data_IF_163629354063
#
_entry.id   IF_163629354063
#
_cell.length_a   1.000
_cell.length_b   1.000
_cell.length_c   1.000
_cell.angle_alpha   90.00
_cell.angle_beta   90.00
_cell.angle_gamma   90.00
#
_symmetry.space_group_name_H-M   'P 1'
#
loop_
_entity.id
_entity.type
_entity.pdbx_description
1 polymer ?
#
# COMPACT_ATOMS: atom_id res chain seq x y z
N UNK A 1 5.47 21.96 20.84
CA UNK A 1 4.56 21.51 21.54
C UNK A 1 4.61 20.00 22.06
N UNK A 2 5.10 19.26 20.78
CA UNK A 2 5.54 17.63 20.30
C UNK A 2 6.24 17.10 21.68
N UNK A 3 7.50 17.56 21.70
CA UNK A 3 8.45 17.63 22.30
C UNK A 3 8.26 17.38 23.82
N UNK A 4 7.36 18.33 24.94
CA UNK A 4 6.53 18.91 25.53
C UNK A 4 6.18 17.94 25.82
N UNK A 5 5.30 16.71 25.16
CA UNK A 5 4.32 15.52 25.28
C UNK A 5 5.21 14.08 24.61
N UNK A 6 6.09 14.10 24.72
CA UNK A 6 7.10 12.88 24.36
C UNK A 6 6.63 12.62 23.14
N UNK A 7 6.46 13.31 21.85
CA UNK A 7 5.69 13.20 20.33
C UNK A 7 6.46 13.76 19.87
N UNK A 8 7.11 12.74 18.75
CA UNK A 8 8.14 12.87 18.15
C UNK A 8 7.27 13.50 16.30
N UNK A 9 7.92 14.86 16.31
CA UNK A 9 7.66 14.66 14.49
C UNK A 9 8.17 14.75 13.66
N UNK A 10 7.78 13.91 12.92
CA UNK A 10 8.86 13.60 11.60
C UNK A 10 8.57 14.00 10.41
N UNK A 11 9.39 14.95 10.28
CA UNK A 11 9.23 15.71 8.43
C UNK A 11 10.03 15.23 7.79
N UNK A 12 8.50 14.85 6.39
CA UNK A 12 9.48 14.38 5.12
C UNK A 12 8.83 15.46 3.47
N UNK A 13 9.47 15.51 2.99
CA UNK A 13 9.48 16.03 2.01
C UNK A 13 8.99 14.97 1.00
N UNK A 14 7.09 15.10 0.40
CA UNK A 14 6.21 14.32 -0.19
C UNK A 14 5.41 14.90 -0.98
N UNK A 15 5.03 14.34 -2.19
CA UNK A 15 4.04 14.72 -2.92
C UNK A 15 2.96 14.17 -3.04
N UNK A 16 1.52 14.72 -2.63
CA UNK A 16 0.69 13.73 -3.12
C UNK A 16 0.10 13.93 -3.65
N UNK A 17 -0.55 12.56 -4.47
CA UNK A 17 -1.91 12.36 -5.29
C UNK A 17 -2.62 12.22 -4.83
N UNK A 18 -3.99 12.68 -4.89
CA UNK A 18 -5.00 12.52 -4.96
C UNK A 18 -5.89 10.94 -5.23
N UNK A 19 -6.50 10.02 -4.54
CA UNK A 19 -7.23 9.07 -5.13
C UNK A 19 -7.45 8.89 -6.57
N UNK A 20 -8.90 9.71 -6.30
CA UNK A 20 -9.15 10.18 -7.80
C UNK A 20 -8.26 10.50 -8.72
N UNK A 21 -7.24 10.85 -8.78
CA UNK A 21 -5.76 11.17 -10.09
C UNK A 21 -5.20 10.48 -9.99
N UNK A 22 -5.32 9.29 -9.28
CA UNK A 22 -4.16 8.07 -9.51
C UNK A 22 -5.04 7.16 -11.01
N UNK A 23 -5.53 7.48 -11.23
CA UNK A 23 -6.57 6.47 -12.47
C UNK A 23 -5.30 7.04 -13.70
N UNK A 24 -5.48 8.55 -13.72
CA UNK A 24 -5.10 9.19 -14.58
C UNK A 24 -3.39 8.76 -14.80
N UNK A 25 -2.77 8.94 -13.73
CA UNK A 25 -1.30 9.02 -13.68
C UNK A 25 -1.07 7.50 -13.90
N UNK A 26 -1.71 6.37 -13.72
CA UNK A 26 -1.49 4.90 -13.87
C UNK A 26 -2.19 4.69 -15.94
N UNK A 27 -2.38 5.27 -15.80
CA UNK A 27 -3.14 5.39 -17.24
C UNK A 27 -1.66 6.32 -18.56
N UNK A 28 -1.63 7.82 -18.22
CA UNK A 28 0.01 7.54 -18.51
C UNK A 28 0.89 6.83 -18.92
N UNK A 29 1.49 6.21 -17.29
CA UNK A 29 2.46 5.13 -17.07
C UNK A 29 2.04 4.42 -18.10
N UNK A 30 1.02 3.39 -18.76
CA UNK A 30 0.83 2.37 -19.44
C UNK A 30 0.97 2.92 -20.63
N UNK A 31 0.55 4.27 -21.32
CA UNK A 31 0.91 4.61 -22.56
C UNK A 31 2.56 4.63 -23.10
N UNK A 32 3.15 5.35 -21.70
CA UNK A 32 4.09 5.09 -21.92
C UNK A 32 5.14 4.21 -22.01
N UNK A 33 4.91 3.43 -21.28
CA UNK A 33 5.25 1.77 -21.05
C UNK A 33 5.05 1.03 -22.58
N UNK A 34 3.82 0.91 -23.40
CA UNK A 34 3.47 0.54 -24.50
C UNK A 34 4.28 1.34 -25.47
N UNK A 35 4.42 2.51 -25.71
CA UNK A 35 5.24 3.20 -26.37
C UNK A 35 6.42 3.14 -26.77
N UNK A 36 7.26 2.30 -25.51
CA UNK A 36 8.43 1.82 -25.19
C UNK A 36 8.84 0.37 -25.99
N UNK A 37 7.31 0.05 -26.54
CA UNK A 37 7.82 -1.49 -26.76
C UNK A 37 6.91 -2.78 -25.77
N UNK A 38 6.86 -2.29 -24.29
CA UNK A 38 6.30 -2.78 -23.44
C UNK A 38 5.06 -4.01 -23.83
N UNK A 39 4.97 -4.77 -23.89
CA UNK A 39 3.25 -5.88 -23.53
C UNK A 39 3.15 -6.26 -23.15
N UNK A 40 1.61 -5.15 -22.26
CA UNK A 40 0.71 -5.63 -21.13
C UNK A 40 -0.47 -6.48 -21.54
N UNK A 41 -0.51 -7.61 -20.97
CA UNK A 41 -1.35 -8.42 -21.03
C UNK A 41 -2.32 -8.24 -19.53
N UNK A 42 -3.67 -7.93 -19.90
CA UNK A 42 -4.65 -8.06 -18.73
C UNK A 42 -5.41 -8.96 -18.60
N UNK A 43 -5.83 -8.96 -17.81
CA UNK A 43 -7.19 -10.20 -17.68
C UNK A 43 -7.00 -11.63 -17.66
N UNK A 44 -5.64 -12.06 -17.30
CA UNK A 44 -4.69 -13.07 -17.17
C UNK A 44 -4.40 -12.76 -15.67
N UNK A 45 -4.67 -14.18 -14.64
CA UNK A 45 -4.49 -14.56 -13.53
C UNK A 45 -3.13 -15.52 -13.68
N UNK A 46 -2.08 -15.00 -13.25
CA UNK A 46 -0.72 -15.96 -13.04
C UNK A 46 -1.11 -17.35 -11.74
N UNK A 47 -0.86 -18.88 -12.84
CA UNK A 47 -1.48 -19.44 -11.30
C UNK A 47 -0.14 -20.01 -11.00
N UNK A 48 0.92 -20.11 -11.84
CA UNK A 48 2.22 -20.87 -11.43
C UNK A 48 3.70 -20.37 -12.11
N UNK A 49 4.60 -20.51 -11.70
CA UNK A 49 5.96 -20.32 -12.20
C UNK A 49 6.31 -21.88 -13.08
N UNK A 50 7.20 -21.75 -14.44
CA UNK A 50 7.69 -23.14 -14.89
C UNK A 50 9.14 -22.76 -14.26
N UNK A 51 9.57 -23.83 -13.84
CA UNK A 51 10.68 -24.36 -13.15
C UNK A 51 11.05 -25.71 -14.00
N UNK A 52 12.52 -25.33 -14.72
CA UNK A 52 13.04 -26.41 -15.28
C UNK A 52 14.53 -26.78 -14.91
N UNK A 53 15.16 -27.36 -14.67
CA UNK A 53 16.50 -27.53 -13.88
C UNK A 53 16.51 -26.31 -13.01
N UNK A 54 16.20 -26.40 -11.78
CA UNK A 54 16.03 -25.56 -10.99
C UNK A 54 16.04 -23.81 -11.22
N UNK A 55 15.90 -23.57 -12.59
CA UNK A 55 15.60 -22.34 -13.37
C UNK A 55 14.45 -22.06 -13.35
N UNK A 56 14.30 -20.72 -13.34
CA UNK A 56 12.81 -19.68 -13.73
C UNK A 56 12.66 -19.51 -15.22
N UNK A 57 12.01 -20.23 -15.54
CA UNK A 57 11.89 -19.68 -17.26
C UNK A 57 11.04 -18.87 -17.61
N UNK A 58 9.50 -18.73 -16.90
CA UNK A 58 8.90 -18.44 -17.29
C UNK A 58 7.42 -18.41 -16.04
N UNK A 59 6.15 -17.90 -16.27
CA UNK A 59 4.71 -18.07 -15.46
C UNK A 59 3.70 -18.63 -16.76
N UNK A 60 3.26 -19.56 -16.01
CA UNK A 60 1.94 -19.67 -16.36
C UNK A 60 0.81 -19.41 -16.12
N UNK A 61 -0.19 -18.59 -17.20
CA UNK A 61 -1.52 -18.32 -16.74
C UNK A 61 -2.69 -19.35 -16.66
N UNK A 62 -3.72 -18.42 -16.20
CA UNK A 62 -4.86 -19.43 -16.08
C UNK A 62 -5.61 -19.51 -17.43
N UNK A 63 -5.43 -18.63 -18.24
CA UNK A 63 -5.85 -19.28 -20.10
C UNK A 63 -5.18 -20.35 -20.81
N UNK A 64 -4.08 -21.06 -19.68
CA UNK A 64 -3.19 -22.29 -19.84
C UNK A 64 -1.47 -21.91 -20.53
N UNK A 65 -1.55 -20.72 -21.53
CA UNK A 65 -0.49 -20.40 -21.84
C UNK A 65 0.61 -19.88 -21.20
N UNK A 66 1.95 -20.32 -21.80
CA UNK A 66 2.90 -20.11 -21.23
C UNK A 66 3.73 -18.79 -21.20
N UNK A 67 4.65 -17.69 -20.72
CA UNK A 67 4.30 -16.65 -20.93
C UNK A 67 6.63 -17.06 -20.23
N UNK A 68 7.30 -17.21 -21.38
CA UNK A 68 8.63 -17.02 -21.01
C UNK A 68 9.18 -16.15 -20.79
N UNK A 69 10.32 -15.89 -20.44
CA UNK A 69 11.02 -15.52 -20.06
C UNK A 69 12.46 -15.13 -19.53
N UNK A 70 13.81 -14.38 -20.16
CA UNK A 70 14.88 -14.34 -18.80
C UNK A 70 15.20 -14.46 -17.73
N UNK A 71 13.82 -13.23 -17.28
CA UNK A 71 14.26 -12.93 -15.88
C UNK A 71 12.75 -12.55 -15.39
N UNK A 72 12.59 -12.97 -14.69
CA UNK A 72 10.82 -12.92 -13.43
C UNK A 72 10.75 -12.01 -12.71
N UNK A 73 10.23 -11.27 -12.55
CA UNK A 73 9.53 -10.35 -11.58
C UNK A 73 8.26 -10.41 -10.72
N UNK A 74 7.76 -11.01 -9.89
CA UNK A 74 6.95 -11.32 -9.21
C UNK A 74 6.71 -9.83 -8.04
N UNK A 75 5.12 -9.17 -8.25
CA UNK A 75 4.56 -8.21 -7.88
C UNK A 75 3.29 -8.37 -7.67
N UNK A 76 2.70 -8.83 -6.60
CA UNK A 76 1.22 -9.34 -7.06
C UNK A 76 0.44 -8.64 -6.00
N UNK A 77 0.97 -7.73 -5.23
CA UNK A 77 0.59 -6.72 -4.41
C UNK A 77 0.12 -8.04 -3.34
N UNK A 78 -0.90 -6.71 -2.10
CA UNK A 78 -1.15 -7.45 -0.85
C UNK A 78 -2.37 -8.60 -1.32
N UNK A 79 -2.82 -8.46 -1.80
CA UNK A 79 -4.23 -9.22 -2.38
C UNK A 79 -3.88 -10.57 -2.55
N UNK A 80 -2.97 -10.80 -3.23
CA UNK A 80 -2.22 -11.77 -3.61
C UNK A 80 -0.98 -12.68 -2.80
N UNK A 81 -0.75 -12.32 -1.48
CA UNK A 81 0.20 -12.53 -0.58
C UNK A 81 0.22 -14.27 -0.48
N UNK A 82 -1.16 -14.60 -0.20
CA UNK A 82 -1.19 -16.69 -0.09
C UNK A 82 -0.79 -16.91 -1.32
N UNK A 83 -0.81 -16.28 -2.55
CA UNK A 83 -0.86 -17.25 -3.73
C UNK A 83 0.63 -16.84 -3.83
N UNK A 84 1.82 -16.05 -3.57
CA UNK A 84 3.42 -15.52 -3.78
C UNK A 84 3.64 -17.12 -2.30
N UNK A 85 2.86 -17.14 -1.29
CA UNK A 85 3.74 -18.03 -0.24
C UNK A 85 3.40 -19.08 -1.19
N UNK A 86 2.54 -19.88 -1.64
CA UNK A 86 2.14 -20.75 -2.31
C UNK A 86 2.84 -21.37 -2.98
N UNK A 87 3.15 -20.50 -4.19
CA UNK A 87 4.44 -20.65 -4.93
C UNK A 87 5.86 -20.71 -4.66
N UNK A 88 6.25 -19.92 -3.44
CA UNK A 88 7.32 -19.91 -3.01
C UNK A 88 7.65 -21.26 -2.60
N UNK A 89 6.68 -21.70 -1.43
CA UNK A 89 6.55 -22.86 -0.94
C UNK A 89 6.37 -23.89 -1.57
N UNK A 90 5.77 -24.41 -2.71
CA UNK A 90 5.91 -25.31 -4.20
C UNK A 90 7.12 -25.43 -4.88
N UNK A 91 7.89 -24.39 -4.99
CA UNK A 91 9.04 -24.03 -5.63
C UNK A 91 10.13 -23.97 -4.74
N UNK A 92 10.21 -24.32 -3.34
CA UNK A 92 11.16 -23.92 -2.21
C UNK A 92 12.01 -22.82 -2.30
N UNK A 93 11.70 -22.25 -2.78
CA UNK A 93 11.59 -20.67 -2.63
C UNK A 93 12.07 -19.74 -1.32
N UNK A 94 13.31 -19.81 -0.90
CA UNK A 94 13.31 -19.05 0.71
C UNK A 94 12.56 -18.04 0.62
N UNK A 95 12.00 -17.97 1.16
CA UNK A 95 11.32 -16.34 1.63
C UNK A 95 11.13 -15.93 3.62
N UNK A 96 11.11 -14.90 3.97
CA UNK A 96 11.11 -14.75 5.40
C UNK A 96 9.76 -13.89 5.12
N UNK A 97 9.33 -14.09 6.83
CA UNK A 97 8.29 -12.96 6.30
C UNK A 97 9.15 -11.72 7.43
N UNK A 98 7.87 -10.68 6.91
CA UNK A 98 8.50 -8.72 7.69
C UNK A 98 7.36 -8.66 8.73
N UNK A 99 7.90 -7.49 9.34
CA UNK A 99 6.83 -7.59 10.54
C UNK A 99 5.63 -7.06 9.91
N UNK A 100 4.63 -6.98 10.48
CA UNK A 100 3.06 -6.18 9.83
C UNK A 100 2.55 -5.25 11.32
N UNK A 101 2.45 -4.01 10.73
CA UNK A 101 1.55 -3.15 11.40
C UNK A 101 0.37 -3.06 11.42
N UNK A 102 -0.57 -3.59 13.07
CA UNK A 102 -1.30 -3.70 13.18
C UNK A 102 -2.02 -2.32 13.82
N UNK A 103 -3.03 -1.64 13.77
CA UNK A 103 -3.76 -0.81 14.16
C UNK A 103 -5.84 -0.12 13.96
N UNK A 104 -5.37 1.02 14.16
CA UNK A 104 -7.02 1.67 14.43
C UNK A 104 -7.03 2.94 13.57
N UNK A 105 -7.98 2.93 12.73
CA UNK A 105 -8.28 4.17 12.19
C UNK A 105 -9.43 4.90 12.78
N UNK A 106 -8.73 6.30 12.98
CA UNK A 106 -9.87 7.06 13.80
C UNK A 106 -10.25 8.11 12.79
N UNK A 107 -11.29 8.55 12.47
CA UNK A 107 -12.05 9.91 12.20
C UNK A 107 -12.14 10.94 12.71
N UNK A 108 -12.18 12.16 12.49
CA UNK A 108 -12.79 13.39 13.43
C UNK A 108 -12.59 14.60 12.26
N UNK A 109 -13.48 15.65 13.10
CA UNK A 109 -13.50 16.86 12.42
C UNK A 109 -12.24 17.26 12.08
N UNK A 110 -12.44 17.92 10.38
CA UNK A 110 -10.84 18.64 9.76
C UNK A 110 -10.59 19.58 10.78
N UNK A 111 -11.67 20.46 11.39
CA UNK A 111 -10.82 21.50 12.19
C UNK A 111 -10.04 21.55 13.36
N UNK A 112 -9.75 20.20 14.16
CA UNK A 112 -8.86 19.25 15.00
C UNK A 112 -7.76 19.50 14.09
N UNK A 113 -7.59 19.20 12.95
CA UNK A 113 -5.95 18.96 12.54
C UNK A 113 -5.94 20.05 11.71
N UNK A 114 -6.77 20.86 11.07
CA UNK A 114 -6.88 22.06 10.07
C UNK A 114 -5.56 23.03 10.50
N UNK A 115 -4.88 23.18 11.32
CA UNK A 115 -3.68 24.06 11.51
C UNK A 115 -2.38 22.94 11.28
N UNK A 116 -2.35 21.82 11.32
CA UNK A 116 -1.30 21.12 10.81
C UNK A 116 -1.27 20.59 9.43
N UNK A 117 -2.83 20.15 8.90
CA UNK A 117 -2.73 19.95 7.37
C UNK A 117 -2.37 20.92 6.30
N UNK A 118 -2.57 22.42 7.27
CA UNK A 118 -2.38 23.66 6.12
C UNK A 118 -0.94 23.46 5.92
N UNK A 119 -0.62 23.56 6.71
CA UNK A 119 0.92 23.23 6.59
C UNK A 119 2.25 21.88 6.09
N UNK A 120 1.63 20.81 6.46
CA UNK A 120 2.09 19.86 6.46
C UNK A 120 1.55 18.43 5.27
N UNK A 121 0.72 18.92 5.15
CA UNK A 121 -0.70 17.89 4.38
C UNK A 121 -0.11 16.26 5.25
N UNK A 122 0.80 15.67 5.19
CA UNK A 122 0.75 14.52 5.51
C UNK A 122 1.92 14.44 7.06
N UNK A 123 0.80 14.23 8.36
CA UNK A 123 1.13 14.03 9.49
C UNK A 123 1.90 12.98 10.30
N UNK A 124 3.66 12.66 10.43
CA UNK A 124 3.48 11.61 11.02
C UNK A 124 4.05 12.22 12.36
N UNK A 125 2.89 11.35 13.61
CA UNK A 125 3.71 11.66 14.97
C UNK A 125 3.86 10.27 15.56
N UNK A 126 5.32 9.84 16.14
CA UNK A 126 5.34 8.63 16.97
C UNK A 126 5.36 9.16 18.60
N UNK A 127 4.90 8.49 19.34
CA UNK A 127 4.89 8.15 20.71
C UNK A 127 4.86 7.20 21.25
N UNK A 128 5.91 6.96 21.89
CA UNK A 128 6.52 5.59 22.69
C UNK A 128 5.36 5.55 24.22
N UNK A 129 4.26 4.55 24.00
CA UNK A 129 3.33 4.08 25.12
C UNK A 129 4.57 3.92 26.41
N UNK A 130 3.90 4.04 27.67
CA UNK A 130 4.03 4.56 29.05
C UNK A 130 4.05 3.11 29.31
N UNK A 131 3.00 2.20 29.15
CA UNK A 131 2.56 1.16 29.85
C UNK A 131 3.40 -0.42 29.04
N UNK A 132 3.46 -0.19 27.82
CA UNK A 132 4.18 -1.22 26.94
C UNK A 132 5.54 -0.88 26.43
N UNK A 133 5.67 0.14 26.42
CA UNK A 133 6.50 0.66 25.97
C UNK A 133 7.08 0.38 24.68
N UNK A 134 5.67 0.10 23.73
CA UNK A 134 5.29 0.41 22.05
C UNK A 134 5.30 1.57 21.53
N UNK A 135 6.36 1.45 20.23
CA UNK A 135 5.83 2.76 19.36
C UNK A 135 4.74 2.54 18.48
N UNK A 136 4.12 3.87 18.63
CA UNK A 136 2.81 3.69 17.99
C UNK A 136 2.86 5.31 17.31
N UNK A 137 2.59 5.13 15.73
CA UNK A 137 2.61 6.00 14.98
C UNK A 137 1.70 6.43 14.46
N UNK A 138 1.06 7.82 14.00
CA UNK A 138 0.16 7.80 12.59
C UNK A 138 0.44 7.75 11.21
N UNK A 139 -0.43 6.73 10.69
CA UNK A 139 -0.35 6.72 9.54
C UNK A 139 -1.20 6.93 8.26
N UNK A 140 -0.87 7.53 7.28
CA UNK A 140 -1.86 7.39 5.93
C UNK A 140 -2.59 8.51 6.30
N UNK A 141 -2.54 9.49 6.66
CA UNK A 141 -3.28 11.04 7.27
C UNK A 141 -4.31 11.69 5.80
N UNK A 142 -5.62 11.69 6.06
CA UNK A 142 -5.85 12.24 5.28
C UNK A 142 -6.49 13.34 5.55
N UNK A 143 -6.38 14.72 5.26
CA UNK A 143 -7.02 15.89 5.82
C UNK A 143 -8.06 16.06 4.90
N UNK A 144 -9.55 16.09 4.81
CA UNK A 144 -10.59 16.39 4.62
C UNK A 144 -10.83 15.06 3.47
N UNK A 145 -10.29 13.86 3.75
CA UNK A 145 -10.49 12.77 3.09
C UNK A 145 -11.34 12.20 3.89
N UNK A 146 -11.94 10.61 3.49
CA UNK A 146 -12.78 9.97 3.59
C UNK A 146 -12.24 8.65 4.19
N UNK A 147 -12.92 7.73 4.81
CA UNK A 147 -12.76 6.34 5.54
C UNK A 147 -13.25 5.51 4.27
N UNK A 148 -12.56 4.21 3.94
CA UNK A 148 -13.02 3.68 2.86
C UNK A 148 -12.71 2.18 3.44
N UNK A 149 -13.88 1.25 3.10
CA UNK A 149 -13.00 -0.28 3.40
C UNK A 149 -12.74 -0.42 2.51
N UNK A 150 -11.53 -2.24 2.53
CA UNK A 150 -10.56 -2.82 1.50
C UNK A 150 -11.06 -4.04 1.96
N UNK A 151 -11.58 -4.99 1.16
CA UNK A 151 -11.93 -6.15 1.43
C UNK A 151 -10.68 -7.10 0.61
N UNK A 152 -10.29 -7.95 1.11
CA UNK A 152 -9.37 -8.86 0.58
C UNK A 152 -9.08 -10.13 1.90
N UNK A 153 -9.20 -11.63 0.70
CA UNK A 153 -8.91 -13.03 1.58
C UNK A 153 -9.71 -12.86 2.48
N UNK A 154 -11.15 -12.50 2.85
CA UNK A 154 -12.31 -12.89 3.95
C UNK A 154 -11.85 -11.79 4.50
N UNK A 155 -10.87 -10.94 4.72
CA UNK A 155 -10.93 -9.72 6.03
C UNK A 155 -11.67 -8.24 5.37
N UNK A 156 -12.05 -7.65 6.28
CA UNK A 156 -12.52 -6.44 6.15
C UNK A 156 -11.10 -5.25 6.84
N UNK A 157 -10.54 -4.37 5.97
CA UNK A 157 -9.93 -3.26 6.27
C UNK A 157 -10.19 -2.13 6.52
N UNK A 158 -9.64 -0.89 7.01
CA UNK A 158 -9.98 0.77 6.28
C UNK A 158 -8.78 1.33 6.19
N UNK A 159 -8.94 1.87 5.21
CA UNK A 159 -7.91 2.79 4.52
C UNK A 159 -8.28 4.47 4.33
N UNK A 160 -7.54 4.98 4.03
CA UNK A 160 -8.06 6.82 4.26
C UNK A 160 -7.71 7.08 2.52
N UNK A 161 -8.69 7.70 2.04
CA UNK A 161 -8.79 8.09 0.99
C UNK A 161 -8.94 9.84 0.61
N UNK A 162 -8.28 10.35 -0.27
CA UNK A 162 -8.30 11.74 -0.17
C UNK A 162 -8.43 11.85 -1.78
N UNK A 163 -9.13 12.49 -2.02
CA UNK A 163 -9.69 13.31 -3.47
C UNK A 163 -9.24 14.60 -3.30
N UNK A 164 -8.84 15.29 -4.99
CA UNK A 164 -8.52 16.58 -5.32
C UNK A 164 -9.55 17.40 -5.19
N UNK A 165 -10.65 17.08 -5.64
CA UNK A 165 -11.88 17.57 -6.15
C UNK A 165 -12.91 17.56 -4.97
N UNK A 166 -13.26 16.82 -4.37
CA UNK A 166 -13.91 16.57 -3.06
C UNK A 166 -13.63 16.26 -1.72
N UNK A 167 -13.73 17.30 -0.65
CA UNK A 167 -13.62 17.03 0.34
C UNK A 167 -14.18 17.00 1.48
N UNK A 168 -13.96 16.04 2.13
CA UNK A 168 -15.19 15.63 3.34
C UNK A 168 -15.28 16.61 4.21
N UNK A 169 -16.20 16.77 5.57
CA UNK A 169 -15.91 17.29 6.82
C UNK A 169 -14.90 16.84 7.50
N UNK A 170 -14.60 15.84 7.03
CA UNK A 170 -13.26 15.23 8.48
C UNK A 170 -12.24 14.79 8.00
N UNK A 171 -11.40 14.47 8.85
CA UNK A 171 -10.16 14.06 8.67
C UNK A 171 -9.84 12.36 8.95
N UNK A 172 -8.78 11.95 8.62
CA UNK A 172 -8.70 10.82 9.25
C UNK A 172 -7.02 10.00 9.03
N UNK A 173 -6.83 9.52 10.18
CA UNK A 173 -5.34 8.86 9.71
C UNK A 173 -5.53 7.65 10.62
N UNK A 174 -4.76 6.61 10.59
CA UNK A 174 -4.55 5.51 11.65
C UNK A 174 -3.64 5.77 12.62
N UNK A 175 -3.88 4.41 13.82
CA UNK A 175 -3.00 4.93 14.59
C UNK A 175 -2.11 3.02 14.92
N UNK A 176 -1.01 3.35 14.15
CA UNK A 176 -0.32 1.84 13.76
C UNK A 176 0.23 1.55 14.92
N UNK A 177 1.26 0.11 15.28
CA UNK A 177 1.87 -0.66 16.36
C UNK A 177 2.74 -1.54 15.27
N UNK A 178 3.88 -1.76 15.59
CA UNK A 178 4.94 -2.56 14.95
C UNK A 178 4.33 -3.55 15.99
#
# INVERSE_FOLDING_TARGET
LCERNNIELVVRKAQHVGTDKLKDVISDMETKLIKAGVNIITEVKIEDLIVEEGEIKGVIGNNKIKYLGKKILLAPGRVNTRWLQNVGTKHNMKYQYDMVEVGVRVEFPSSIMKKYADALYEIVFKIRTKTYDDIIRTFCSCPNGFVAQEIYDGYVCVNGHSNSDHASQNSNFAFVCE
#
